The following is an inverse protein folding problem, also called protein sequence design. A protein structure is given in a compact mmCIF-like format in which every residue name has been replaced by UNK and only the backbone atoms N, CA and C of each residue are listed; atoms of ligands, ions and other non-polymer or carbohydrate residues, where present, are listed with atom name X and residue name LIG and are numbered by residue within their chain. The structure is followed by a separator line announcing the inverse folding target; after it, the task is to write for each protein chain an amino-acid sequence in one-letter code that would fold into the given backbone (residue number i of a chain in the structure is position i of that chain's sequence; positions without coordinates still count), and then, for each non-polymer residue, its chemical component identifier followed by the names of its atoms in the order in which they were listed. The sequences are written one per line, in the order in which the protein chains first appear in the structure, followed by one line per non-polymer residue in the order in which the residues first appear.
data_IF_494561080599
#
_entry.id   IF_494561080599
#
_cell.length_a   1.000
_cell.length_b   1.000
_cell.length_c   1.000
_cell.angle_alpha   90.00
_cell.angle_beta   90.00
_cell.angle_gamma   90.00
#
_symmetry.space_group_name_H-M   'P 1'
#
loop_
_entity.id
_entity.type
_entity.pdbx_description
1 polymer ?
#
# COMPACT_ATOMS: atom_id res chain seq x y z
N UNK A 1 -28.07 17.09 -13.06
CA UNK A 1 -28.52 16.07 -13.09
C UNK A 1 -27.12 14.93 -13.04
N UNK A 2 -26.76 15.09 -11.32
CA UNK A 2 -26.76 13.78 -10.66
C UNK A 2 -26.06 12.74 -11.32
N UNK A 3 -24.87 12.44 -10.64
CA UNK A 3 -23.61 11.06 -10.59
C UNK A 3 -23.55 10.83 -12.74
N UNK A 4 -22.23 11.48 -12.09
CA UNK A 4 -21.06 11.21 -13.18
C UNK A 4 -20.32 9.76 -12.35
N UNK A 5 -21.06 8.52 -12.69
CA UNK A 5 -20.80 7.09 -12.08
C UNK A 5 -19.27 7.09 -12.55
N UNK A 6 -18.63 6.29 -11.42
CA UNK A 6 -17.03 6.13 -11.40
C UNK A 6 -16.90 4.83 -12.50
N UNK A 7 -16.23 5.38 -13.63
CA UNK A 7 -16.32 4.24 -14.89
C UNK A 7 -14.93 3.59 -14.69
N UNK A 8 -14.68 2.35 -14.32
CA UNK A 8 -13.16 1.97 -14.48
C UNK A 8 -13.21 0.44 -15.92
N UNK A 9 -12.39 1.20 -16.81
CA UNK A 9 -12.06 0.11 -18.00
C UNK A 9 -14.03 -0.34 -18.84
N UNK A 10 -14.21 1.08 -18.69
CA UNK A 10 -15.60 0.97 -19.40
C UNK A 10 -16.72 0.54 -18.35
N UNK A 11 -16.29 0.21 -16.89
CA UNK A 11 -17.77 -0.75 -16.71
C UNK A 11 -18.02 0.06 -14.92
N UNK A 12 -19.07 0.45 -14.88
CA UNK A 12 -19.26 0.76 -13.10
C UNK A 12 -18.36 0.22 -12.60
N UNK A 13 -17.92 0.74 -11.22
CA UNK A 13 -16.77 0.29 -10.72
C UNK A 13 -17.52 -0.58 -9.12
N UNK A 14 -18.73 -0.55 -9.06
CA UNK A 14 -19.49 -1.59 -8.32
C UNK A 14 -19.52 -3.10 -9.31
N UNK A 15 -20.28 -2.74 -10.58
CA UNK A 15 -19.85 -4.42 -11.08
C UNK A 15 -18.46 -5.10 -11.50
N UNK A 16 -17.41 -3.98 -11.41
CA UNK A 16 -15.88 -4.37 -11.32
C UNK A 16 -15.93 -5.04 -9.72
N UNK A 17 -15.67 -4.29 -8.80
CA UNK A 17 -16.09 -4.74 -7.64
C UNK A 17 -16.81 -6.15 -7.51
N UNK A 18 -18.16 -6.59 -7.77
CA UNK A 18 -18.90 -7.44 -7.42
C UNK A 18 -18.42 -8.72 -8.12
N UNK A 19 -17.72 -8.88 -9.56
CA UNK A 19 -17.12 -9.82 -10.37
C UNK A 19 -15.53 -9.94 -9.32
N UNK A 20 -14.72 -9.30 -8.92
CA UNK A 20 -13.81 -9.71 -8.12
C UNK A 20 -13.88 -10.29 -6.83
N UNK A 21 -15.00 -9.70 -6.21
CA UNK A 21 -15.06 -10.47 -4.72
C UNK A 21 -15.75 -11.54 -5.23
N UNK A 22 -16.57 -12.12 -6.28
CA UNK A 22 -17.34 -13.39 -7.21
C UNK A 22 -16.10 -14.17 -7.01
N UNK A 23 -14.96 -13.94 -7.59
CA UNK A 23 -13.80 -14.68 -8.04
C UNK A 23 -13.36 -14.89 -6.88
N UNK A 24 -12.41 -14.07 -5.79
CA UNK A 24 -11.65 -14.05 -4.53
C UNK A 24 -12.56 -14.87 -3.43
N UNK A 25 -14.32 -15.29 -3.75
CA UNK A 25 -15.31 -16.28 -3.02
C UNK A 25 -15.03 -17.55 -3.31
N UNK A 26 -14.81 -17.69 -4.65
CA UNK A 26 -14.65 -19.00 -5.16
C UNK A 26 -13.22 -19.66 -5.08
N UNK A 27 -12.22 -18.65 -5.30
CA UNK A 27 -10.80 -18.96 -5.28
C UNK A 27 -10.68 -19.58 -3.79
N UNK A 28 -10.90 -18.96 -3.04
CA UNK A 28 -11.25 -19.51 -1.79
C UNK A 28 -11.72 -21.00 -1.72
N UNK A 29 -12.57 -20.56 -1.73
CA UNK A 29 -13.85 -21.62 -1.38
C UNK A 29 -13.13 -23.24 -2.32
N UNK A 30 -12.12 -22.97 -3.46
CA UNK A 30 -11.77 -23.82 -4.00
C UNK A 30 -10.13 -23.99 -3.43
N UNK A 31 -9.63 -23.95 -2.63
CA UNK A 31 -7.86 -23.60 -2.38
C UNK A 31 -7.24 -23.00 -3.70
N UNK A 32 -7.59 -22.13 -4.69
CA UNK A 32 -7.23 -22.50 -5.78
C UNK A 32 -6.76 -20.24 -5.36
N UNK A 33 -5.98 -20.40 -4.35
CA UNK A 33 -5.72 -18.80 -4.09
C UNK A 33 -3.79 -18.88 -4.25
N UNK A 34 -3.45 -19.72 -4.75
CA UNK A 34 -2.18 -19.37 -5.71
C UNK A 34 -2.14 -18.50 -6.12
N UNK A 35 -1.51 -17.56 -6.95
CA UNK A 35 -1.88 -16.36 -8.33
C UNK A 35 -0.68 -17.08 -9.17
N UNK A 36 -1.49 -17.19 -10.65
CA UNK A 36 -1.22 -17.83 -11.18
C UNK A 36 -0.29 -16.66 -12.21
N UNK A 37 0.27 -15.54 -11.69
CA UNK A 37 1.46 -15.12 -12.35
C UNK A 37 1.63 -14.01 -11.03
N UNK A 38 3.12 -14.19 -10.66
CA UNK A 38 3.76 -13.58 -9.94
C UNK A 38 4.32 -12.50 -10.15
N UNK A 39 4.18 -11.12 -9.46
CA UNK A 39 4.27 -9.96 -9.73
C UNK A 39 5.78 -10.20 -10.09
N UNK A 40 6.73 -9.68 -11.03
CA UNK A 40 7.90 -9.61 -11.15
C UNK A 40 8.42 -8.13 -10.04
N UNK A 41 9.13 -8.99 -9.34
CA UNK A 41 9.18 -7.74 -8.01
C UNK A 41 11.14 -7.42 -8.55
N UNK A 42 11.53 -7.89 -9.49
CA UNK A 42 12.54 -7.07 -10.03
C UNK A 42 12.45 -5.79 -10.91
N UNK A 43 10.99 -5.16 -11.15
CA UNK A 43 10.18 -4.90 -11.84
C UNK A 43 9.68 -3.42 -11.28
N UNK A 44 9.51 -3.58 -9.76
CA UNK A 44 9.28 -2.71 -8.93
C UNK A 44 10.16 -1.50 -7.67
N UNK A 45 10.21 -0.62 -7.80
CA UNK A 45 10.99 0.72 -7.11
C UNK A 45 10.40 1.32 -6.18
N UNK A 46 11.07 1.32 -5.36
CA UNK A 46 11.56 2.62 -4.32
C UNK A 46 11.89 4.16 -5.49
N UNK A 47 10.57 4.97 -5.16
CA UNK A 47 10.53 6.60 -5.81
C UNK A 47 10.79 7.46 -5.03
N UNK A 48 12.07 7.45 -4.24
CA UNK A 48 12.40 8.83 -4.02
C UNK A 48 11.94 10.45 -4.48
N UNK A 49 11.24 10.76 -3.92
CA UNK A 49 10.78 11.82 -4.09
C UNK A 49 11.73 13.30 -3.75
N UNK A 50 12.03 14.04 -4.68
CA UNK A 50 13.02 15.20 -4.20
C UNK A 50 12.60 16.83 -5.38
N UNK A 51 13.01 18.06 -4.52
CA UNK A 51 13.20 19.17 -5.18
C UNK A 51 13.48 18.91 -6.46
N UNK A 52 14.68 18.31 -6.43
CA UNK A 52 15.73 18.01 -7.99
C UNK A 52 15.30 16.69 -8.88
N UNK A 53 13.59 16.19 -8.18
CA UNK A 53 13.58 15.07 -8.92
C UNK A 53 12.97 13.80 -8.53
N UNK A 54 12.85 12.80 -9.06
CA UNK A 54 12.68 11.26 -8.35
C UNK A 54 13.54 10.86 -9.17
N UNK A 55 14.17 9.56 -7.94
CA UNK A 55 14.80 8.65 -8.14
C UNK A 55 14.55 7.61 -7.75
N UNK A 56 14.46 6.47 -8.90
CA UNK A 56 14.20 5.26 -8.85
C UNK A 56 15.51 4.21 -8.26
N UNK A 57 14.78 3.21 -7.09
CA UNK A 57 15.62 2.40 -6.79
C UNK A 57 14.78 1.18 -6.70
N UNK A 58 15.87 0.26 -7.43
CA UNK A 58 15.18 -1.39 -6.85
C UNK A 58 13.96 -2.00 -6.15
N UNK A 59 13.12 -2.35 -5.65
CA UNK A 59 12.61 -2.74 -4.17
C UNK A 59 13.00 -3.85 -3.92
N UNK A 60 13.74 -4.75 -4.07
CA UNK A 60 14.59 -6.06 -4.10
C UNK A 60 16.04 -5.57 -3.64
N UNK A 61 16.18 -4.35 -3.38
CA UNK A 61 17.87 -4.05 -3.18
C UNK A 61 17.22 -2.81 -2.52
N UNK A 62 16.74 -2.69 -1.50
CA UNK A 62 16.71 -1.20 -0.94
C UNK A 62 17.20 -0.68 -0.12
N UNK A 63 18.74 -1.26 0.27
CA UNK A 63 20.38 -0.64 0.57
C UNK A 63 20.66 0.64 -0.66
N UNK A 64 20.04 0.17 -1.52
CA UNK A 64 20.75 1.08 -2.42
C UNK A 64 20.03 2.25 -2.65
N UNK A 65 18.93 2.80 -1.62
CA UNK A 65 18.32 3.73 -1.61
C UNK A 65 19.05 3.94 -0.05
N UNK A 66 18.78 3.62 0.76
CA UNK A 66 19.19 3.93 2.28
C UNK A 66 20.08 4.44 2.16
N UNK A 67 21.33 3.35 1.91
CA UNK A 67 22.50 4.12 1.20
C UNK A 67 23.14 5.21 0.43
N UNK A 68 21.93 5.97 -0.51
CA UNK A 68 21.87 7.22 -1.30
C UNK A 68 22.64 8.33 -0.45
N UNK A 69 23.13 9.10 -1.19
CA UNK A 69 23.54 10.48 -0.61
C UNK A 69 22.26 11.38 -0.70
N UNK A 70 21.66 10.96 -1.21
CA UNK A 70 19.99 11.96 -1.51
C UNK A 70 18.89 11.58 -0.48
N UNK A 71 19.47 10.34 0.11
CA UNK A 71 18.38 9.76 1.30
C UNK A 71 19.14 10.53 2.69
N UNK A 72 18.52 11.31 3.29
CA UNK A 72 19.45 11.81 4.40
C UNK A 72 18.64 11.44 5.93
N UNK A 73 19.59 10.31 6.40
CA UNK A 73 18.67 9.48 7.40
C UNK A 73 18.80 10.44 8.91
N UNK A 74 19.21 11.63 9.06
CA UNK A 74 18.62 12.24 10.04
C UNK A 74 17.35 13.64 10.12
N UNK A 75 16.35 12.80 8.74
CA UNK A 75 14.44 13.69 8.26
C UNK A 75 14.11 12.04 8.71
N UNK A 76 12.81 12.00 9.01
CA UNK A 76 11.38 11.69 9.45
C UNK A 76 11.38 10.82 7.51
N UNK A 77 11.08 9.66 7.79
CA UNK A 77 10.82 9.01 6.45
C UNK A 77 9.69 8.60 6.58
N UNK A 78 8.41 8.89 4.91
CA UNK A 78 6.88 8.79 4.93
C UNK A 78 7.46 7.56 3.69
N UNK A 79 6.42 6.62 3.78
CA UNK A 79 6.56 5.70 2.43
C UNK A 79 4.98 5.57 1.99
N UNK A 80 4.53 5.99 1.02
CA UNK A 80 3.46 6.10 0.42
C UNK A 80 3.61 4.29 -0.51
N UNK A 81 2.40 3.50 -0.17
CA UNK A 81 2.44 2.46 -0.86
C UNK A 81 1.10 2.70 -2.07
N UNK A 82 1.11 2.76 -3.24
CA UNK A 82 -0.20 3.33 -3.91
C UNK A 82 -0.98 2.15 -3.94
N UNK A 83 -1.86 2.25 -4.62
CA UNK A 83 -3.25 1.52 -4.60
C UNK A 83 -3.08 0.42 -6.10
N UNK A 84 -4.22 -0.21 -6.45
CA UNK A 84 -4.14 -0.92 -7.85
C UNK A 84 -4.96 0.20 -8.89
N UNK A 85 -4.38 0.91 -10.16
CA UNK A 85 -5.26 1.37 -11.21
C UNK A 85 -4.80 2.95 -10.97
N UNK A 86 -3.93 3.51 -10.03
CA UNK A 86 -3.21 4.74 -10.09
C UNK A 86 -2.62 5.21 -11.04
N UNK A 87 -2.83 4.59 -11.71
CA UNK A 87 -1.57 4.89 -13.44
C UNK A 87 -2.31 4.70 -14.70
N UNK A 88 -3.76 5.52 -14.88
CA UNK A 88 -4.03 5.68 -16.32
C UNK A 88 -3.67 6.54 -17.24
N UNK A 89 -3.60 7.74 -16.37
CA UNK A 89 -3.11 9.35 -17.09
C UNK A 89 -2.86 10.23 -15.94
N UNK A 90 -1.41 10.65 -16.47
CA UNK A 90 -0.75 11.46 -15.17
C UNK A 90 0.10 11.30 -14.56
N UNK A 91 1.39 11.90 -14.05
CA UNK A 91 2.43 11.56 -12.87
C UNK A 91 1.59 11.75 -11.56
N UNK A 92 1.60 10.05 -10.89
CA UNK A 92 0.23 10.00 -10.25
C UNK A 92 0.28 11.72 -8.84
N UNK A 93 -0.79 12.34 -9.34
CA UNK A 93 -1.43 13.34 -8.93
C UNK A 93 -1.47 13.50 -7.18
N UNK A 94 -2.04 12.67 -6.63
CA UNK A 94 -1.77 12.00 -5.37
C UNK A 94 -0.89 12.02 -4.47
N UNK A 95 0.02 11.35 -5.36
CA UNK A 95 1.33 11.28 -4.65
C UNK A 95 2.56 12.23 -4.51
N UNK A 96 2.03 12.81 -5.60
CA UNK A 96 2.66 14.41 -6.00
C UNK A 96 2.01 15.73 -5.10
N UNK A 97 0.66 15.30 -4.61
CA UNK A 97 -0.01 16.26 -3.66
C UNK A 97 0.27 15.77 -2.27
N UNK A 98 0.33 14.62 -1.76
CA UNK A 98 1.00 14.03 -0.81
C UNK A 98 2.00 14.40 -0.16
N UNK A 99 3.12 14.40 -1.35
CA UNK A 99 4.77 14.81 -1.35
C UNK A 99 4.51 16.45 -0.85
N UNK A 100 3.58 17.48 -1.62
CA UNK A 100 4.05 18.75 -1.35
C UNK A 100 3.31 18.93 0.16
N UNK A 101 2.34 18.02 0.92
CA UNK A 101 1.66 18.38 1.96
C UNK A 101 2.79 18.33 3.06
N UNK A 102 3.32 17.10 2.66
CA UNK A 102 4.50 16.95 3.62
C UNK A 102 6.21 17.69 3.83
N UNK A 103 6.30 18.56 2.79
CA UNK A 103 7.44 19.10 2.38
C UNK A 103 6.85 20.96 2.98
N UNK A 104 5.33 20.76 2.64
CA UNK A 104 4.92 22.13 3.36
C UNK A 104 5.09 22.14 5.04
N UNK A 105 5.21 21.05 5.81
CA UNK A 105 5.31 20.66 6.95
C UNK A 105 6.69 20.49 7.40
N UNK A 106 7.80 20.96 6.96
CA UNK A 106 8.81 20.42 7.06
C UNK A 106 9.84 19.35 6.17
N UNK A 107 11.00 19.45 6.35
CA UNK A 107 11.58 18.27 5.61
C UNK A 107 11.45 16.93 5.85
N UNK A 108 11.47 16.12 5.24
CA UNK A 108 11.35 14.35 4.69
C UNK A 108 11.38 13.78 4.11
N UNK A 109 12.31 12.32 4.07
CA UNK A 109 12.70 11.65 2.76
C UNK A 109 10.77 10.93 2.54
N UNK A 110 10.21 11.38 1.77
CA UNK A 110 9.30 10.81 1.37
C UNK A 110 9.15 9.96 -0.07
N UNK A 111 9.36 8.77 0.08
CA UNK A 111 9.18 7.56 -0.96
C UNK A 111 8.27 7.03 -1.40
N UNK A 112 7.75 7.03 -2.79
CA UNK A 112 6.70 6.18 -3.13
C UNK A 112 6.89 4.59 -3.24
N UNK A 113 6.63 3.73 -3.20
CA UNK A 113 6.25 2.97 -4.23
C UNK A 113 5.11 2.13 -5.29
N UNK A 114 5.41 2.81 -6.29
CA UNK A 114 4.42 2.43 -7.06
C UNK A 114 3.94 1.25 -7.60
N UNK A 115 2.74 0.35 -7.15
CA UNK A 115 2.00 -0.65 -7.29
C UNK A 115 1.96 -0.99 -8.99
N UNK A 116 2.03 0.30 -9.99
CA UNK A 116 1.86 -0.01 -11.04
C UNK A 116 1.99 -1.05 -12.28
N UNK A 117 3.50 -1.33 -11.86
CA UNK A 117 3.92 -2.67 -12.56
C UNK A 117 2.75 -3.90 -12.62
N UNK A 118 2.00 -3.72 -11.32
CA UNK A 118 0.84 -5.15 -11.42
C UNK A 118 -0.27 -4.73 -12.26
N UNK A 119 -0.30 -3.67 -12.99
CA UNK A 119 -1.60 -3.63 -14.03
C UNK A 119 -1.60 -4.61 -14.80
N UNK A 120 -0.52 -5.23 -15.15
CA UNK A 120 -0.45 -6.72 -16.13
C UNK A 120 -1.20 -7.71 -15.63
N UNK A 121 -1.98 -7.71 -14.40
CA UNK A 121 -2.14 -9.01 -14.02
C UNK A 121 -3.92 -8.30 -13.42
N UNK A 122 -5.04 -9.61 -13.19
CA UNK A 122 -6.18 -9.44 -12.83
C UNK A 122 -6.53 -8.95 -11.18
N UNK A 123 -7.25 -8.70 -10.83
CA UNK A 123 -8.16 -8.06 -9.60
C UNK A 123 -6.93 -8.85 -7.94
N UNK A 124 -7.82 -9.66 -7.36
CA UNK A 124 -7.23 -11.49 -7.64
C UNK A 124 -5.82 -11.49 -7.39
N UNK A 125 -5.44 -11.64 -8.89
CA UNK A 125 -3.99 -12.04 -8.46
C UNK A 125 -2.94 -11.00 -7.90
N UNK A 126 -3.46 -9.57 -7.94
CA UNK A 126 -2.44 -8.51 -7.12
C UNK A 126 -3.10 -8.71 -5.78
N UNK A 127 -3.75 -9.10 -5.72
CA UNK A 127 -4.65 -9.28 -3.87
C UNK A 127 -3.66 -10.77 -3.36
N UNK A 128 -3.66 -11.60 -3.72
CA UNK A 128 -3.06 -12.33 -3.63
C UNK A 128 -1.58 -12.35 -3.75
N UNK A 129 -0.84 -11.61 -3.99
CA UNK A 129 1.00 -10.69 -4.13
C UNK A 129 0.62 -9.91 -2.89
N UNK A 130 -0.15 -9.57 -2.15
CA UNK A 130 0.20 -8.38 -1.27
C UNK A 130 1.36 -8.94 -0.39
N UNK A 131 1.31 -10.04 0.35
CA UNK A 131 1.92 -10.99 1.03
C UNK A 131 3.29 -11.02 0.62
N UNK A 132 3.40 -11.34 -0.70
CA UNK A 132 4.77 -11.09 -1.29
C UNK A 132 5.74 -9.60 -1.33
N UNK A 133 4.79 -8.70 -1.80
CA UNK A 133 5.04 -7.60 -1.94
C UNK A 133 5.59 -6.52 -0.11
N UNK A 134 4.46 -7.54 0.49
CA UNK A 134 4.42 -6.59 1.94
C UNK A 134 5.98 -7.77 2.49
N UNK A 135 6.07 -8.65 2.07
CA UNK A 135 7.45 -9.41 2.77
C UNK A 135 8.40 -8.61 2.18
N UNK A 136 8.56 -8.31 0.62
CA UNK A 136 9.71 -7.47 -0.02
C UNK A 136 9.48 -6.22 0.66
N UNK A 137 9.22 -5.39 1.18
CA UNK A 137 8.60 -4.01 1.65
C UNK A 137 9.28 -4.10 2.89
N UNK A 138 8.78 -5.28 3.43
CA UNK A 138 9.20 -5.74 5.36
C UNK A 138 11.21 -5.99 5.37
N UNK A 139 11.54 -6.63 4.67
CA UNK A 139 13.07 -6.83 4.22
C UNK A 139 13.49 -5.48 4.24
N UNK A 140 12.82 -4.60 3.31
CA UNK A 140 13.51 -3.37 3.00
C UNK A 140 13.19 -2.46 4.26
N UNK A 141 12.55 -2.48 5.22
CA UNK A 141 12.64 -2.22 6.42
C UNK A 141 13.09 -2.51 7.27
N UNK A 142 13.01 -3.73 7.39
CA UNK A 142 14.14 -4.30 8.68
C UNK A 142 15.67 -4.19 8.46
N UNK A 143 16.20 -3.31 6.82
CA UNK A 143 17.42 -2.87 6.80
C UNK A 143 17.63 -1.33 6.98
N UNK A 144 16.54 -0.57 6.83
CA UNK A 144 16.48 1.15 7.07
C UNK A 144 16.58 1.15 8.08
N UNK A 145 16.30 0.32 8.98
CA UNK A 145 15.99 0.54 11.01
C UNK A 145 18.02 0.55 10.74
N UNK A 146 18.37 0.33 10.11
CA UNK A 146 20.25 0.04 10.66
C UNK A 146 20.49 1.75 9.80
N UNK A 147 20.02 2.64 9.44
CA UNK A 147 20.05 3.31 8.80
C UNK A 147 19.57 4.68 9.85
N UNK A 148 18.32 4.49 10.19
CA UNK A 148 17.33 5.48 11.19
C UNK A 148 16.74 4.89 12.58
N UNK A 149 16.31 5.96 13.20
CA UNK A 149 15.31 5.08 14.37
C UNK A 149 13.83 5.07 13.85
N UNK A 150 13.44 3.75 14.23
CA UNK A 150 12.54 3.53 13.87
C UNK A 150 11.17 4.29 14.61
N UNK A 151 11.15 5.14 14.99
CA UNK A 151 10.21 5.77 15.50
C UNK A 151 10.27 7.07 14.41
N UNK A 152 11.23 7.03 13.17
CA UNK A 152 11.11 7.89 12.25
C UNK A 152 10.52 7.86 11.29
N UNK A 153 9.88 6.26 11.28
CA UNK A 153 9.19 5.53 10.30
C UNK A 153 7.72 5.80 9.89
N UNK A 154 7.36 6.11 9.23
CA UNK A 154 5.71 6.34 8.69
C UNK A 154 5.13 5.57 7.55
N UNK A 155 4.45 4.36 7.35
CA UNK A 155 4.09 3.87 6.15
C UNK A 155 2.31 3.97 6.13
N UNK A 156 2.43 4.51 4.57
CA UNK A 156 1.25 4.99 4.32
C UNK A 156 0.57 4.18 3.05
N UNK A 157 -0.62 3.40 3.28
CA UNK A 157 -1.06 2.61 1.86
C UNK A 157 -2.61 2.84 1.62
N UNK A 158 -2.82 3.39 0.38
CA UNK A 158 -3.72 3.89 -0.49
C UNK A 158 -4.47 2.29 -1.20
N UNK A 159 -6.19 1.55 -0.87
CA UNK A 159 -6.69 0.82 -0.89
C UNK A 159 -6.09 -0.42 -0.83
N UNK A 160 -5.46 -0.85 -2.08
CA UNK A 160 -4.42 -2.29 -1.62
C UNK A 160 -2.99 -2.44 -0.65
N UNK A 161 -2.67 -0.85 -1.64
CA UNK A 161 -1.24 -0.65 -0.99
C UNK A 161 -1.50 -0.48 0.97
N UNK A 162 -2.95 -0.27 1.56
CA UNK A 162 -3.02 -0.68 2.88
C UNK A 162 -2.61 -1.57 3.36
N UNK A 163 -3.33 -2.59 2.66
CA UNK A 163 -3.05 -3.99 3.17
C UNK A 163 -1.56 -4.41 2.67
N UNK A 164 -0.50 -4.37 1.91
CA UNK A 164 0.57 -4.29 1.42
C UNK A 164 1.07 -3.18 2.32
N UNK A 165 0.88 -2.63 2.87
CA UNK A 165 1.94 -1.84 4.03
C UNK A 165 1.14 -2.58 5.44
N UNK A 166 0.09 -3.14 5.99
CA UNK A 166 -0.14 -4.29 7.05
C UNK A 166 1.06 -5.47 6.82
N UNK A 167 0.65 -6.24 5.90
CA UNK A 167 1.22 -7.14 5.46
C UNK A 167 3.19 -6.61 6.11
N UNK A 168 3.47 -5.85 5.46
CA UNK A 168 5.16 -5.31 5.66
C UNK A 168 5.28 -5.03 7.21
N UNK A 169 4.09 -4.52 7.82
CA UNK A 169 4.52 -4.50 9.06
C UNK A 169 4.57 -5.53 10.11
N UNK A 170 3.93 -6.58 9.53
CA UNK A 170 3.67 -8.11 10.18
C UNK A 170 5.21 -8.58 10.14
N UNK A 171 5.82 -8.54 8.57
CA UNK A 171 7.38 -9.23 8.60
C UNK A 171 8.56 -8.39 9.22
N UNK A 172 7.81 -7.02 9.12
CA UNK A 172 8.80 -6.34 10.44
C UNK A 172 8.82 -6.78 11.61
N UNK A 173 7.71 -6.67 12.33
CA UNK A 173 7.81 -7.47 13.44
C UNK A 173 8.34 -9.01 13.43
N UNK A 174 7.85 -9.93 13.01
CA UNK A 174 8.27 -11.34 12.56
C UNK A 174 10.08 -11.51 13.13
N UNK A 175 10.20 -10.34 12.16
CA UNK A 175 12.39 -10.23 12.22
C UNK A 175 12.82 -9.40 13.10
N UNK A 176 12.30 -8.23 13.79
CA UNK A 176 12.98 -7.05 14.44
C UNK A 176 12.56 -7.82 15.92
N UNK A 177 11.11 -8.26 16.03
CA UNK A 177 10.46 -8.47 17.41
C UNK A 177 9.84 -7.38 17.92
N UNK A 178 9.37 -6.30 17.45
CA UNK A 178 9.04 -4.81 17.34
C UNK A 178 8.32 -4.44 16.29
N UNK A 179 7.78 -3.64 16.57
CA UNK A 179 6.52 -2.50 15.67
C UNK A 179 6.90 -1.88 14.50
N UNK A 180 6.66 -1.59 13.82
CA UNK A 180 6.76 0.03 13.34
C UNK A 180 5.86 0.85 14.08
N UNK A 181 6.25 1.83 14.16
CA UNK A 181 4.99 2.94 14.82
C UNK A 181 4.03 3.19 14.66
N UNK A 182 4.17 3.30 13.54
CA UNK A 182 2.69 4.11 12.25
C UNK A 182 2.45 3.61 11.00
N UNK A 183 1.07 2.85 10.64
CA UNK A 183 0.67 2.61 9.26
C UNK A 183 -0.50 3.45 9.13
N UNK A 184 -0.59 4.37 8.25
CA UNK A 184 -1.79 4.98 7.89
C UNK A 184 -2.89 4.18 6.49
N UNK A 185 -4.30 4.00 6.48
CA UNK A 185 -4.55 3.18 5.42
C UNK A 185 -5.64 4.20 5.02
N UNK A 186 -5.44 4.47 3.85
CA UNK A 186 -6.21 5.06 3.27
C UNK A 186 -7.17 4.54 2.24
N UNK A 187 -8.59 4.56 2.75
CA UNK A 187 -9.21 3.22 1.92
C UNK A 187 -8.94 2.22 1.48
N UNK A 188 -8.65 1.48 2.67
CA UNK A 188 -8.39 0.05 2.32
C UNK A 188 -9.41 -1.06 1.01
N UNK A 189 -8.74 -1.59 0.49
CA UNK A 189 -9.54 -2.08 -0.28
C UNK A 189 -10.69 -3.41 0.36
N UNK A 190 -12.13 -3.56 0.28
CA UNK A 190 -12.60 -4.78 0.25
C UNK A 190 -12.50 -5.82 -0.33
N UNK A 191 -12.29 -5.95 -1.22
CA UNK A 191 -12.27 -7.16 -2.48
C UNK A 191 -11.47 -8.48 -1.97
N UNK A 192 -11.61 -9.39 -1.57
CA UNK A 192 -10.36 -10.36 -1.19
C UNK A 192 -9.63 -10.11 0.34
N UNK A 193 -9.99 -9.40 1.29
CA UNK A 193 -9.54 -9.30 2.24
C UNK A 193 -10.94 -8.96 3.22
N UNK A 194 -11.63 -10.35 3.36
CA UNK A 194 -12.68 -9.96 4.07
C UNK A 194 -12.81 -11.57 4.94
N UNK A 195 -13.22 -11.28 6.39
CA UNK A 195 -13.12 -12.80 7.25
C UNK A 195 -13.10 -14.25 6.41
N UNK A 196 -12.15 -15.15 6.48
CA UNK A 196 -12.60 -16.28 5.99
C UNK A 196 -11.69 -16.18 5.32
N UNK A 197 -11.33 -15.23 4.16
CA UNK A 197 -10.28 -15.61 2.98
C UNK A 197 -9.01 -15.30 3.27
N UNK A 198 -8.10 -15.95 2.63
CA UNK A 198 -6.64 -16.26 2.58
C UNK A 198 -5.52 -15.31 3.13
N UNK A 199 -5.87 -13.87 2.96
CA UNK A 199 -5.55 -12.65 2.95
C UNK A 199 -5.95 -11.80 4.52
N UNK A 200 -4.75 -11.86 4.92
CA UNK A 200 -4.68 -11.31 6.21
C UNK A 200 -5.16 -9.47 6.27
N UNK A 201 -4.86 -8.95 5.26
CA UNK A 201 -5.76 -7.86 5.33
C UNK A 201 -4.40 -6.73 5.88
N UNK A 202 -5.24 -5.65 6.27
CA UNK A 202 -4.24 -4.56 6.84
C UNK A 202 -5.47 -4.45 8.80
N UNK A 203 -5.17 -4.69 9.74
CA UNK A 203 -4.95 -4.88 10.73
C UNK A 203 -4.86 -4.41 11.88
N UNK A 204 -5.17 -4.02 13.00
CA UNK A 204 -4.61 -3.95 14.36
C UNK A 204 -3.78 -4.46 14.71
N UNK A 205 -2.85 -4.28 15.38
CA UNK A 205 -1.54 -4.55 15.62
C UNK A 205 -0.20 -5.11 14.56
N UNK A 206 -0.80 -4.63 13.43
CA UNK A 206 0.42 -4.65 11.88
C UNK A 206 1.47 -3.31 12.46
N UNK A 207 1.53 -1.87 13.35
CA UNK A 207 1.85 -1.33 13.71
C UNK A 207 1.95 -1.16 15.37
N UNK A 208 2.28 -0.44 15.78
CA UNK A 208 1.98 0.59 17.46
C UNK A 208 0.34 1.28 17.39
N UNK A 209 0.35 2.03 16.20
CA UNK A 209 -0.44 2.98 15.75
C UNK A 209 -0.68 2.71 14.40
N UNK A 210 -1.97 1.94 14.32
CA UNK A 210 -3.17 1.86 12.60
C UNK A 210 -3.78 2.13 12.92
N UNK A 211 -3.94 3.68 11.80
CA UNK A 211 -5.11 4.98 11.92
C UNK A 211 -5.43 4.61 10.22
N UNK A 212 -6.59 4.68 10.26
CA UNK A 212 -7.50 4.00 8.57
C UNK A 212 -8.62 5.09 8.52
N UNK A 213 -8.40 5.36 7.15
CA UNK A 213 -9.70 6.64 6.78
C UNK A 213 -10.27 6.42 5.67
N UNK A 214 -11.95 5.68 6.19
CA UNK A 214 -13.10 5.13 5.01
C UNK A 214 -13.51 5.97 4.18
N UNK A 215 -13.19 6.15 2.78
CA UNK A 215 -14.12 7.26 1.98
C UNK A 215 -14.92 6.89 1.04
N UNK A 216 -15.01 5.63 0.72
CA UNK A 216 -15.46 4.90 -0.23
C UNK A 216 -16.10 3.30 0.49
N UNK A 217 -16.58 3.24 1.89
CA UNK A 217 -17.37 2.18 2.20
C UNK A 217 -18.45 1.45 1.91
N UNK A 218 -18.96 2.12 0.48
CA UNK A 218 -20.17 1.57 -0.84
C UNK A 218 -20.15 0.92 -1.31
N UNK A 219 -18.81 1.44 -1.63
CA UNK A 219 -18.14 0.40 -3.41
C UNK A 219 -17.02 -0.41 -3.52
N UNK A 220 -16.25 0.14 -3.03
CA UNK A 220 -14.77 -0.45 -3.12
C UNK A 220 -13.88 -0.43 -1.38
N UNK A 221 -14.13 0.20 -0.70
CA UNK A 221 -13.57 0.68 0.63
C UNK A 221 -14.21 -0.63 1.25
N UNK A 222 -13.10 -1.26 2.43
CA UNK A 222 -13.80 -2.05 3.67
C UNK A 222 -15.05 -1.28 4.73
N UNK A 223 -15.65 -1.59 5.42
CA UNK A 223 -16.75 -0.82 6.17
C UNK A 223 -15.88 -0.68 7.56
N UNK A 224 -15.85 -2.61 7.58
CA UNK A 224 -15.09 -2.69 9.13
C UNK A 224 -14.22 -1.89 9.71
N UNK A 225 -13.92 -1.64 11.07
CA UNK A 225 -13.25 -0.74 11.61
C UNK A 225 -12.09 -1.68 11.72
N UNK A 226 -10.79 -1.64 11.14
CA UNK A 226 -9.76 -2.62 10.99
C UNK A 226 -8.55 -1.63 11.57
N UNK A 227 -8.20 -0.71 12.05
CA UNK A 227 -7.56 -0.01 12.94
C UNK A 227 -7.73 0.22 14.21
N UNK A 228 -6.51 0.62 14.82
CA UNK A 228 -6.78 1.29 16.57
C UNK A 228 -7.59 3.00 16.08
N UNK A 229 -7.48 3.54 15.72
CA UNK A 229 -8.13 4.47 14.92
C UNK A 229 -9.20 4.41 13.44
N UNK A 230 -10.26 4.52 13.41
CA UNK A 230 -10.89 4.60 12.31
C UNK A 230 -11.67 5.88 11.77
N UNK A 231 -11.57 6.79 10.46
CA UNK A 231 -12.01 8.13 10.35
C UNK A 231 -13.41 7.87 9.06
N UNK A 232 -14.50 7.94 9.34
CA UNK A 232 -15.12 7.68 8.33
C UNK A 232 -15.87 9.73 7.77
N UNK A 233 -15.09 9.72 7.21
CA UNK A 233 -15.68 11.25 6.66
C UNK A 233 -17.20 11.23 5.74
N UNK A 234 -17.79 11.78 5.70
CA UNK A 234 -19.19 12.27 5.30
C UNK A 234 -19.99 10.70 5.32
N UNK A 235 -19.73 9.54 6.55
CA UNK A 235 -20.56 8.71 6.61
C UNK A 235 -20.71 7.75 5.78
#
# INVERSE_FOLDING_TARGET
GEFGKQTLLGYPLEAIAAGIHSFCSAAVATNGTEPFFEPDLTRMNYVLMTDLGNYSYPLAQAGLLWSSPLFYKHLDTVILVTGWLTTIEEPNEAAGALYRAYRARGEFNFVVIDTVSLLNTLYTWSSFNTNNLGSALGDGLVELVEYVPVQSIHLIGHSLGAHISGAAGRRFQEVKGFNLPRITGLDPANPCFNEGENLSGLSRGDADLVDVIHSNVRVLGKRDPIGDIDFYPNG
#
